data_IF_830390080861
#
_entry.id   IF_830390080861
#
_cell.length_a   1.000
_cell.length_b   1.000
_cell.length_c   1.000
_cell.angle_alpha   90.00
_cell.angle_beta   90.00
_cell.angle_gamma   90.00
#
_symmetry.space_group_name_H-M   'P 1'
#
loop_
_entity.id
_entity.type
_entity.pdbx_description
1 polymer ?
#
# COMPACT_ATOMS: atom_id res chain seq x y z
N UNK A 1 16.89 -9.12 -10.39
CA UNK A 1 15.72 -8.13 -11.19
C UNK A 1 15.93 -7.37 -10.15
N UNK A 2 16.47 -6.11 -11.07
CA UNK A 2 16.70 -5.08 -9.67
C UNK A 2 15.91 -4.22 -9.59
N UNK A 3 15.29 -3.65 -8.31
CA UNK A 3 14.80 -2.62 -7.78
C UNK A 3 14.03 -2.87 -6.53
N UNK A 4 14.27 -1.97 -5.39
CA UNK A 4 13.31 -1.64 -4.43
C UNK A 4 12.67 -2.29 -3.65
N UNK A 5 12.54 -3.72 -3.68
CA UNK A 5 12.01 -4.39 -2.77
C UNK A 5 12.95 -5.46 -1.90
N UNK A 6 14.05 -5.78 -2.71
CA UNK A 6 15.24 -6.59 -2.44
C UNK A 6 15.68 -5.85 -0.68
N UNK A 7 15.00 -6.46 0.07
CA UNK A 7 15.27 -6.10 1.98
C UNK A 7 13.71 -5.52 2.62
N UNK A 8 12.23 -5.43 2.32
CA UNK A 8 11.51 -4.85 2.47
C UNK A 8 11.28 -6.03 3.67
N UNK A 9 11.15 -5.98 4.39
CA UNK A 9 10.29 -6.81 5.50
C UNK A 9 8.83 -6.44 6.14
N UNK A 10 8.42 -5.47 4.98
CA UNK A 10 6.66 -5.21 5.22
C UNK A 10 5.97 -6.43 4.55
N UNK A 11 6.39 -7.69 4.17
CA UNK A 11 5.57 -8.66 3.85
C UNK A 11 5.80 -9.63 5.07
N UNK A 12 7.13 -9.65 5.55
CA UNK A 12 7.08 -10.03 7.13
C UNK A 12 6.40 -9.60 8.44
N UNK A 13 5.95 -8.65 8.31
CA UNK A 13 5.46 -8.12 8.90
C UNK A 13 4.08 -8.25 9.16
N UNK A 14 3.23 -8.99 7.73
CA UNK A 14 2.02 -9.68 7.46
C UNK A 14 2.12 -10.72 8.62
N UNK A 15 0.32 -10.98 9.19
CA UNK A 15 0.32 -12.09 10.18
C UNK A 15 0.28 -13.35 9.09
N UNK A 16 0.94 -14.33 10.07
CA UNK A 16 0.80 -15.73 9.11
C UNK A 16 -0.34 -16.39 8.90
N UNK A 17 -1.53 -15.58 9.14
CA UNK A 17 -3.14 -16.29 8.80
C UNK A 17 -3.60 -15.01 7.66
N UNK A 18 -2.95 -14.04 7.08
CA UNK A 18 -3.05 -12.85 6.40
C UNK A 18 -3.97 -13.27 4.90
N UNK A 19 -3.56 -14.48 4.49
CA UNK A 19 -4.75 -15.24 3.34
C UNK A 19 -6.15 -15.31 3.83
N UNK A 20 -6.22 -15.76 5.01
CA UNK A 20 -7.49 -16.09 5.46
C UNK A 20 -8.46 -15.14 5.65
N UNK A 21 -7.78 -13.28 6.41
CA UNK A 21 -8.01 -12.66 6.87
C UNK A 21 -8.65 -11.58 5.60
N UNK A 22 -7.37 -11.63 4.55
CA UNK A 22 -7.83 -11.32 3.31
C UNK A 22 -8.89 -12.17 2.15
N UNK A 23 -9.33 -13.03 2.50
CA UNK A 23 -10.66 -13.84 1.77
C UNK A 23 -11.69 -13.41 2.62
N UNK A 24 -11.66 -13.22 4.04
CA UNK A 24 -12.62 -12.62 5.32
C UNK A 24 -13.20 -11.69 4.73
N UNK A 25 -12.45 -10.46 4.20
CA UNK A 25 -12.47 -9.45 4.22
C UNK A 25 -13.03 -8.65 3.23
N UNK A 26 -12.86 -9.84 1.33
CA UNK A 26 -13.16 -10.10 0.40
C UNK A 26 -14.70 -10.62 0.16
N UNK A 27 -14.54 -11.07 1.56
CA UNK A 27 -16.36 -11.74 1.27
C UNK A 27 -17.51 -11.17 1.89
N UNK A 28 -16.95 -10.91 2.86
CA UNK A 28 -17.59 -9.43 4.01
C UNK A 28 -18.21 -8.35 2.86
N UNK A 29 -17.17 -7.77 2.03
CA UNK A 29 -17.14 -6.69 1.20
C UNK A 29 -18.24 -6.88 -0.01
N UNK A 30 -18.64 -8.64 -0.31
CA UNK A 30 -19.17 -9.38 -1.71
C UNK A 30 -17.78 -9.03 -2.79
N UNK A 31 -17.05 -8.66 -2.48
CA UNK A 31 -16.12 -8.32 -3.78
C UNK A 31 -16.24 -7.11 -4.19
N UNK A 32 -17.00 -6.20 -3.47
CA UNK A 32 -17.00 -4.50 -3.89
C UNK A 32 -16.41 -3.51 -3.01
N UNK A 33 -15.43 -2.72 -4.20
CA UNK A 33 -15.10 -2.20 -3.34
C UNK A 33 -15.67 -1.01 -2.66
N UNK A 34 -14.99 -0.60 -0.98
CA UNK A 34 -15.94 0.19 -0.48
C UNK A 34 -15.31 1.34 -0.51
N UNK A 35 -14.33 2.07 -1.23
CA UNK A 35 -13.84 3.56 -1.46
C UNK A 35 -14.62 4.43 -1.47
N UNK A 36 -14.74 5.65 -1.06
CA UNK A 36 -15.71 6.28 -1.15
C UNK A 36 -14.87 7.24 -2.11
N UNK A 37 -15.43 7.51 -3.36
CA UNK A 37 -14.93 8.62 -4.06
C UNK A 37 -16.09 9.75 -4.40
N UNK A 38 -15.81 10.84 -4.05
CA UNK A 38 -16.55 12.10 -4.23
C UNK A 38 -17.98 12.29 -3.56
N UNK A 39 -18.06 11.68 -2.34
CA UNK A 39 -18.96 11.25 -1.17
C UNK A 39 -20.04 9.93 -2.42
N UNK A 40 -19.44 8.79 -2.74
CA UNK A 40 -20.05 8.16 -3.58
C UNK A 40 -18.90 7.07 -3.42
N UNK A 41 -20.02 5.91 -2.81
CA UNK A 41 -19.56 4.50 -2.57
C UNK A 41 -18.55 3.77 -3.84
N UNK A 42 -17.47 3.13 -4.42
CA UNK A 42 -17.37 2.74 -5.61
C UNK A 42 -17.96 1.54 -6.12
N UNK A 43 -17.55 0.61 -5.58
CA UNK A 43 -18.89 -0.93 -6.01
C UNK A 43 -18.26 -1.40 -6.91
N UNK A 44 -17.21 -1.10 -8.01
CA UNK A 44 -16.36 -1.73 -8.58
C UNK A 44 -15.82 -3.37 -8.17
N UNK A 45 -15.37 -4.17 -9.03
CA UNK A 45 -14.88 -5.63 -8.49
C UNK A 45 -13.39 -5.28 -7.71
N UNK A 46 -13.49 -5.71 -6.61
CA UNK A 46 -12.35 -5.64 -5.31
C UNK A 46 -11.92 -7.00 -5.35
N UNK A 47 -10.55 -6.87 -5.73
CA UNK A 47 -9.31 -8.10 -5.23
C UNK A 47 -8.18 -7.76 -4.70
N UNK A 48 -7.89 -6.49 -4.02
CA UNK A 48 -7.47 -5.40 -3.38
C UNK A 48 -7.96 -5.80 -1.68
N UNK A 49 -7.04 -6.30 -0.66
CA UNK A 49 -7.36 -5.25 0.61
C UNK A 49 -6.28 -4.77 1.49
N UNK A 50 -6.47 -3.66 1.49
CA UNK A 50 -5.83 -2.44 2.37
C UNK A 50 -6.69 -2.17 3.48
N UNK A 51 -5.25 -1.23 4.04
CA UNK A 51 -5.63 -0.17 5.63
C UNK A 51 -6.63 0.84 5.17
N UNK A 52 -7.30 0.81 6.01
CA UNK A 52 -8.05 1.90 6.17
C UNK A 52 -7.44 3.23 6.85
N UNK A 53 -6.73 2.80 7.98
CA UNK A 53 -5.97 3.53 8.27
C UNK A 53 -4.31 2.84 8.36
N UNK A 54 -3.56 3.73 8.02
CA UNK A 54 -2.19 3.11 7.79
C UNK A 54 -1.68 2.67 9.22
N UNK A 55 -0.67 1.55 9.42
CA UNK A 55 -0.06 1.26 10.64
C UNK A 55 -0.03 -0.69 10.18
N UNK A 56 0.39 -1.25 11.15
CA UNK A 56 0.07 -2.74 11.14
C UNK A 56 -1.04 -3.44 12.20
N UNK A 57 -1.86 -2.50 11.55
CA UNK A 57 -3.36 -3.17 12.45
C UNK A 57 -3.95 -4.18 11.35
N UNK A 58 -4.04 -5.06 11.52
CA UNK A 58 -4.38 -6.04 10.53
C UNK A 58 -6.08 -7.10 10.76
N UNK A 59 -6.41 -5.54 11.80
CA UNK A 59 -7.96 -6.48 12.50
C UNK A 59 -9.00 -5.98 11.29
N UNK A 60 -9.95 -6.96 10.73
CA UNK A 60 -10.95 -6.48 9.91
C UNK A 60 -11.28 -5.18 9.75
N UNK A 61 -12.07 -4.46 11.30
CA UNK A 61 -12.68 -3.49 11.17
C UNK A 61 -11.49 -2.52 11.02
N UNK A 62 -10.11 -2.39 10.28
CA UNK A 62 -9.17 -1.69 9.47
C UNK A 62 -9.19 -1.82 8.43
N UNK A 63 -9.24 -2.93 7.55
CA UNK A 63 -9.44 -3.27 6.31
C UNK A 63 -10.16 -3.41 5.27
N UNK A 64 -9.99 -2.99 4.01
CA UNK A 64 -11.40 -2.77 3.23
C UNK A 64 -10.75 -3.02 2.08
N UNK A 65 -11.78 -3.91 1.02
CA UNK A 65 -11.95 -4.07 -0.50
C UNK A 65 -11.83 -2.75 -1.27
N UNK A 66 -10.82 -3.40 -2.22
CA UNK A 66 -10.15 -1.91 -2.85
C UNK A 66 -10.26 -2.92 -4.63
N UNK A 67 -11.08 -2.05 -5.58
CA UNK A 67 -10.49 -2.38 -6.56
C UNK A 67 -9.32 -1.63 -7.12
N UNK A 68 -8.37 -2.19 -8.35
CA UNK A 68 -7.11 -2.11 -8.97
C UNK A 68 -6.74 -0.36 -8.36
N UNK A 69 -7.85 0.37 -8.99
CA UNK A 69 -7.29 1.94 -9.63
C UNK A 69 -7.46 2.79 -8.50
N UNK A 70 -8.60 2.09 -7.26
CA UNK A 70 -8.93 2.74 -5.91
C UNK A 70 -7.51 2.49 -4.85
N UNK A 71 -7.08 1.07 -5.21
CA UNK A 71 -5.94 0.74 -4.36
C UNK A 71 -4.74 1.43 -4.90
N UNK A 72 -4.11 1.58 -6.28
CA UNK A 72 -3.05 2.65 -6.96
C UNK A 72 -3.37 3.70 -6.76
N UNK A 73 -4.61 4.40 -6.13
CA UNK A 73 -4.57 5.92 -6.22
C UNK A 73 -4.58 6.25 -4.44
N UNK A 74 -4.84 5.79 -3.79
CA UNK A 74 -4.58 5.25 -2.17
C UNK A 74 -3.19 5.14 -1.98
N UNK A 75 -2.50 4.52 -2.54
CA UNK A 75 -0.87 4.05 -2.16
C UNK A 75 -0.36 4.77 -2.94
N UNK A 76 -0.59 5.71 -3.90
CA UNK A 76 0.28 7.28 -4.60
C UNK A 76 0.17 8.03 -3.57
N UNK A 77 -1.53 8.13 -3.28
CA UNK A 77 -1.22 9.38 -2.47
C UNK A 77 -0.51 9.37 -1.00
N UNK A 78 -0.61 7.79 -0.69
CA UNK A 78 0.22 7.54 0.59
C UNK A 78 1.88 7.79 0.39
N UNK A 79 2.10 6.83 -0.78
CA UNK A 79 3.96 7.70 -0.56
C UNK A 79 4.41 8.61 -0.78
N UNK A 80 3.10 9.58 -1.47
CA UNK A 80 3.43 11.16 -1.43
C UNK A 80 3.38 11.80 -0.04
N UNK A 81 2.56 11.42 0.46
CA UNK A 81 2.50 11.67 2.43
C UNK A 81 3.46 11.39 2.88
N UNK A 82 4.53 10.40 2.48
CA UNK A 82 5.56 9.48 3.46
C UNK A 82 6.41 10.78 3.38
N UNK A 83 7.46 10.87 4.19
CA UNK A 83 8.19 11.55 4.12
C UNK A 83 9.40 11.52 3.25
N UNK A 84 9.97 12.83 2.30
CA UNK A 84 10.63 12.52 1.16
C UNK A 84 12.25 12.21 1.33
N UNK A 85 12.59 11.28 1.29
CA UNK A 85 13.85 11.27 1.73
C UNK A 85 14.54 11.69 0.47
N UNK A 86 15.26 12.90 0.64
CA UNK A 86 16.08 13.28 -0.12
C UNK A 86 17.55 12.52 -0.24
N UNK A 87 17.80 12.70 -1.82
CA UNK A 87 18.77 11.40 -2.03
C UNK A 87 19.88 12.45 -2.37
N UNK A 88 20.03 13.29 -1.58
CA UNK A 88 21.01 14.01 -1.93
C UNK A 88 22.44 12.99 -1.64
N UNK A 89 22.93 13.52 -2.99
CA UNK A 89 24.16 12.77 -2.93
C UNK A 89 25.39 13.55 -2.90
N UNK A 90 25.94 13.99 -2.32
CA UNK A 90 27.35 15.22 -2.32
C UNK A 90 27.87 14.41 -3.83
N UNK A 91 28.01 15.66 -4.22
CA UNK A 91 28.91 15.65 -5.63
C UNK A 91 30.64 15.17 -5.85
N UNK A 92 30.66 14.03 -5.96
CA UNK A 92 32.26 13.52 -6.03
C UNK A 92 33.38 14.26 -6.39
N UNK A 93 34.05 14.77 -5.45
CA UNK A 93 35.16 15.07 -5.93
C UNK A 93 35.96 14.64 -7.27
N UNK A 94 35.93 15.13 -8.74
CA UNK A 94 36.67 14.62 -9.59
C UNK A 94 38.17 14.43 -9.56
N UNK A 95 38.72 13.26 -9.57
CA UNK A 95 40.04 12.99 -9.71
C UNK A 95 40.63 13.56 -10.22
N UNK A 96 40.44 14.52 -11.42
CA UNK A 96 41.49 15.55 -11.62
C UNK A 96 41.41 16.89 -11.52
N UNK A 97 41.15 17.42 -10.20
CA UNK A 97 41.26 18.43 -9.50
C UNK A 97 42.57 18.46 -8.55
N UNK A 98 43.65 18.15 -8.73
CA UNK A 98 44.80 18.23 -7.97
C UNK A 98 45.05 19.68 -8.76
#
# INVERSE_FOLDING_TARGET
>A
MTGRWEGSTRHDELPADWPAIRAAVLARDEHRCRQINEGRVCRRWANQVDHIRRGNDHRPENLQSLCAECHAIKSSREGNAAPRITRWRPTERHPGLL
#
